data_IF_686408237244
#
_entry.id   IF_686408237244
#
_cell.length_a   1.000
_cell.length_b   1.000
_cell.length_c   1.000
_cell.angle_alpha   90.00
_cell.angle_beta   90.00
_cell.angle_gamma   90.00
#
_symmetry.space_group_name_H-M   'P 1'
#
loop_
_entity.id
_entity.type
_entity.pdbx_description
1 polymer ?
#
# COMPACT_ATOMS: atom_id res chain seq x y z
N UNK A 1 10.40 40.15 11.10
CA UNK A 1 9.66 40.52 12.30
C UNK A 1 9.40 39.12 12.86
N UNK A 2 9.47 39.70 14.46
CA UNK A 2 9.97 38.55 15.52
C UNK A 2 8.11 38.11 15.52
N UNK A 3 8.09 36.50 15.91
CA UNK A 3 7.21 35.70 16.08
C UNK A 3 6.01 36.35 17.89
N UNK A 4 4.95 36.79 16.97
CA UNK A 4 4.09 37.06 17.96
C UNK A 4 4.08 35.86 19.08
N UNK A 5 4.15 36.25 20.17
CA UNK A 5 3.89 35.62 21.74
C UNK A 5 2.94 36.00 22.68
N UNK A 6 2.21 34.79 23.47
CA UNK A 6 1.14 35.71 24.19
C UNK A 6 1.98 36.39 25.24
N UNK A 7 0.99 36.34 26.45
CA UNK A 7 1.73 36.84 27.30
C UNK A 7 1.90 35.51 28.72
N UNK A 8 1.55 33.95 28.56
CA UNK A 8 1.82 33.40 29.09
C UNK A 8 3.72 32.99 28.39
N UNK A 9 3.99 33.20 27.37
CA UNK A 9 4.71 32.75 26.78
C UNK A 9 6.09 33.89 27.10
N UNK A 10 5.28 34.95 27.03
CA UNK A 10 6.08 36.24 27.79
C UNK A 10 6.88 36.18 29.07
N UNK A 11 5.51 35.38 30.25
CA UNK A 11 5.82 34.92 31.58
C UNK A 11 7.26 34.14 31.44
N UNK A 12 6.92 32.77 30.73
CA UNK A 12 7.34 31.34 30.74
C UNK A 12 9.16 32.25 30.12
N UNK A 13 9.41 32.87 28.98
CA UNK A 13 10.45 33.22 28.19
C UNK A 13 11.33 34.35 28.54
N UNK A 14 10.45 35.82 28.96
CA UNK A 14 11.19 36.64 29.40
C UNK A 14 11.28 37.41 30.83
N UNK A 15 10.62 36.60 32.12
CA UNK A 15 10.87 36.48 33.03
C UNK A 15 12.21 36.68 33.69
N UNK A 16 12.73 37.55 34.33
CA UNK A 16 14.46 37.72 35.10
C UNK A 16 14.22 36.36 36.57
N UNK A 17 15.31 36.10 36.58
CA UNK A 17 15.47 35.27 37.94
C UNK A 17 16.22 36.11 38.90
N UNK A 18 16.20 36.16 40.32
CA UNK A 18 17.07 36.45 41.24
C UNK A 18 19.02 36.53 40.70
N UNK A 19 19.13 35.11 40.38
CA UNK A 19 20.55 35.42 39.37
C UNK A 19 20.80 36.61 38.43
N UNK A 20 19.90 36.62 37.87
CA UNK A 20 19.92 37.71 36.76
C UNK A 20 19.84 38.95 36.77
N UNK A 21 19.29 39.51 37.73
CA UNK A 21 19.45 40.74 38.38
C UNK A 21 20.53 41.10 38.98
N UNK A 22 21.52 40.32 39.75
CA UNK A 22 22.69 40.73 39.76
C UNK A 22 23.77 40.95 38.31
N UNK A 23 23.45 40.32 37.39
CA UNK A 23 24.25 40.75 36.28
C UNK A 23 23.83 42.06 36.01
N UNK A 24 22.73 42.67 36.11
CA UNK A 24 22.22 44.19 35.76
C UNK A 24 22.62 45.23 36.63
N UNK A 25 23.31 44.87 37.49
CA UNK A 25 23.87 46.05 38.88
C UNK A 25 24.85 46.91 38.68
N UNK A 26 25.83 46.85 37.49
CA UNK A 26 26.52 47.69 36.71
C UNK A 26 26.05 48.11 35.39
N UNK A 27 24.63 48.01 35.15
CA UNK A 27 24.14 48.61 33.77
C UNK A 27 23.13 49.59 34.05
N UNK A 28 22.84 50.53 32.73
CA UNK A 28 21.65 51.46 33.18
C UNK A 28 21.02 51.59 31.92
N UNK A 29 19.66 52.30 32.09
CA UNK A 29 19.57 52.62 30.90
C UNK A 29 18.82 51.57 29.52
N UNK A 30 19.15 51.92 28.26
CA UNK A 30 19.62 50.83 27.41
C UNK A 30 19.75 49.75 27.84
N UNK A 31 21.48 49.75 28.52
CA UNK A 31 22.55 48.86 28.46
C UNK A 31 21.48 47.35 29.35
N UNK A 32 21.01 48.21 30.15
CA UNK A 32 19.90 47.28 31.17
C UNK A 32 18.88 46.60 30.43
N UNK A 33 18.09 46.68 29.46
CA UNK A 33 16.85 46.51 28.98
C UNK A 33 17.77 45.44 27.64
N UNK A 34 18.91 45.67 26.87
CA UNK A 34 19.23 45.07 25.71
C UNK A 34 20.17 43.72 26.60
N UNK A 35 20.83 43.65 27.67
CA UNK A 35 21.28 42.70 27.93
C UNK A 35 20.66 41.69 28.61
N UNK A 36 19.35 42.28 29.23
CA UNK A 36 18.12 41.57 29.79
C UNK A 36 17.86 40.45 28.91
N UNK A 37 17.28 41.37 27.64
CA UNK A 37 16.66 41.10 26.14
C UNK A 37 17.46 39.53 25.84
N UNK A 38 18.92 40.06 25.50
CA UNK A 38 19.81 39.32 24.91
C UNK A 38 19.60 37.93 25.49
N UNK A 39 20.01 38.03 27.39
CA UNK A 39 19.88 36.62 28.05
C UNK A 39 18.65 35.94 27.96
N UNK A 40 17.76 36.49 28.06
CA UNK A 40 16.75 35.26 27.60
C UNK A 40 16.03 35.01 26.47
N UNK A 41 16.27 36.16 25.55
CA UNK A 41 16.57 35.53 24.12
C UNK A 41 17.61 33.98 24.26
N UNK A 42 18.30 34.34 24.30
CA UNK A 42 19.60 33.32 24.09
C UNK A 42 19.26 32.16 25.08
N UNK A 43 18.36 31.92 26.08
CA UNK A 43 17.89 30.90 27.08
C UNK A 43 17.51 30.19 26.29
N UNK A 44 16.13 30.95 25.42
CA UNK A 44 14.75 30.74 24.70
C UNK A 44 15.32 30.27 23.38
N UNK A 45 16.12 30.93 22.31
CA UNK A 45 16.44 30.26 21.41
C UNK A 45 17.86 30.05 21.46
N UNK A 46 18.82 29.44 21.82
CA UNK A 46 19.79 29.12 21.54
C UNK A 46 20.83 29.76 21.32
N UNK A 47 20.17 31.24 20.72
CA UNK A 47 21.35 32.24 20.12
C UNK A 47 21.23 33.28 20.25
N UNK A 48 22.10 34.68 19.84
CA UNK A 48 21.92 35.78 20.23
C UNK A 48 20.74 36.58 18.91
N UNK A 49 20.11 37.35 19.97
CA UNK A 49 19.40 38.30 18.83
C UNK A 49 19.88 39.05 17.49
N UNK A 50 20.04 38.97 16.26
CA UNK A 50 20.66 39.90 15.81
C UNK A 50 20.51 41.27 15.26
N UNK A 51 19.44 41.54 15.99
CA UNK A 51 18.71 43.31 16.22
C UNK A 51 17.05 43.32 17.04
N UNK A 52 16.82 44.59 17.20
CA UNK A 52 15.70 44.81 17.84
C UNK A 52 14.23 43.84 16.87
N UNK A 53 14.79 43.67 15.83
CA UNK A 53 13.20 43.30 14.93
C UNK A 53 13.39 41.45 14.95
N UNK A 54 14.47 41.00 15.75
CA UNK A 54 14.40 39.07 16.03
C UNK A 54 13.37 39.07 17.00
N UNK A 55 13.45 40.67 18.24
CA UNK A 55 12.69 40.02 19.57
C UNK A 55 10.86 40.39 19.13
N UNK A 56 10.19 39.26 19.89
CA UNK A 56 9.03 39.19 19.96
C UNK A 56 8.20 40.15 20.29
N UNK A 57 7.11 40.60 19.62
CA UNK A 57 6.17 41.97 19.76
C UNK A 57 6.41 41.65 21.45
N UNK A 58 5.75 43.12 22.13
CA UNK A 58 5.65 43.16 23.52
C UNK A 58 6.74 42.81 24.44
N UNK A 59 7.51 41.97 24.29
CA UNK A 59 9.21 41.40 24.82
C UNK A 59 9.88 42.80 25.75
N UNK A 60 9.93 43.66 25.05
CA UNK A 60 10.48 45.12 25.19
C UNK A 60 10.08 45.86 26.29
N UNK A 61 8.50 45.85 26.44
CA UNK A 61 7.75 46.82 27.08
C UNK A 61 7.73 45.87 28.61
N UNK A 62 7.68 44.32 28.36
CA UNK A 62 7.89 43.48 29.30
C UNK A 62 8.93 43.44 30.33
N UNK A 63 10.10 43.76 29.63
CA UNK A 63 11.49 43.83 29.95
C UNK A 63 11.48 44.55 30.68
N UNK A 64 11.31 45.63 30.20
CA UNK A 64 11.88 47.13 30.52
C UNK A 64 10.60 47.57 31.93
N UNK A 65 9.71 46.74 32.13
CA UNK A 65 9.15 47.08 33.50
C UNK A 65 9.61 46.10 34.15
N UNK A 66 10.63 45.07 34.36
CA UNK A 66 11.27 44.28 35.51
C UNK A 66 12.57 44.85 35.40
N UNK A 67 13.23 45.62 34.43
CA UNK A 67 14.41 46.07 34.97
C UNK A 67 14.08 48.13 35.56
N UNK A 68 12.78 48.29 35.69
CA UNK A 68 12.70 49.40 36.05
C UNK A 68 13.55 50.56 35.43
N UNK A 69 13.11 50.51 33.56
CA UNK A 69 13.16 51.44 32.47
C UNK A 69 12.05 51.27 31.64
N UNK A 70 12.00 53.02 30.82
CA UNK A 70 11.44 52.89 29.79
C UNK A 70 11.40 52.09 28.54
N UNK A 71 10.47 51.38 28.21
CA UNK A 71 10.79 50.75 26.76
C UNK A 71 11.71 51.02 25.15
N UNK A 72 11.72 52.78 25.25
CA UNK A 72 11.79 53.46 24.51
C UNK A 72 13.40 53.53 24.31
N UNK A 73 13.65 53.22 25.82
CA UNK A 73 15.31 53.33 25.47
C UNK A 73 16.00 51.98 25.25
N UNK A 74 15.38 50.99 24.63
CA UNK A 74 15.92 49.69 24.13
C UNK A 74 16.28 50.52 22.07
N UNK A 75 15.79 51.85 21.90
CA UNK A 75 15.95 52.43 20.55
C UNK A 75 17.78 53.16 20.35
N UNK A 76 17.88 53.39 21.94
CA UNK A 76 19.38 53.66 22.09
C UNK A 76 20.27 52.49 21.96
N UNK A 77 20.01 51.17 22.04
CA UNK A 77 20.98 50.15 22.34
C UNK A 77 21.46 49.76 20.73
N UNK A 78 22.66 49.87 21.19
CA UNK A 78 23.59 49.99 19.56
C UNK A 78 23.88 48.20 20.28
N UNK A 79 23.44 47.30 18.46
CA UNK A 79 23.30 45.84 18.56
C UNK A 79 24.26 45.47 17.96
N UNK A 80 25.22 46.52 17.16
CA UNK A 80 26.74 46.09 16.70
C UNK A 80 28.23 46.62 17.38
N UNK A 81 27.77 47.54 18.00
CA UNK A 81 28.91 47.90 18.95
C UNK A 81 29.27 47.07 19.82
N UNK A 82 30.94 47.97 20.82
CA UNK A 82 31.37 47.35 21.29
C UNK A 82 30.55 46.86 22.74
N UNK A 83 29.81 47.55 23.08
CA UNK A 83 28.75 47.09 24.60
C UNK A 83 28.00 45.78 24.01
N UNK A 84 27.47 45.82 22.98
CA UNK A 84 26.96 44.47 22.75
C UNK A 84 27.92 43.09 22.79
N UNK A 85 29.20 43.38 22.25
CA UNK A 85 30.27 42.42 22.30
C UNK A 85 30.50 41.84 23.91
N UNK A 86 31.05 43.28 24.62
CA UNK A 86 30.92 42.54 25.71
C UNK A 86 29.91 41.82 26.81
N UNK A 87 28.52 42.37 26.29
CA UNK A 87 27.31 41.62 26.80
C UNK A 87 27.45 40.12 26.28
N UNK A 88 27.34 39.56 25.29
CA UNK A 88 27.46 38.54 24.67
C UNK A 88 28.49 37.75 25.12
N UNK A 89 29.66 38.57 25.71
CA UNK A 89 31.06 37.72 26.56
C UNK A 89 30.51 37.65 27.67
N UNK A 90 29.80 38.23 28.68
CA UNK A 90 29.47 38.55 30.27
C UNK A 90 28.29 36.74 29.77
N UNK A 91 27.18 37.10 29.13
CA UNK A 91 25.85 36.14 29.15
C UNK A 91 26.21 34.50 28.79
N UNK A 92 27.51 35.11 27.68
CA UNK A 92 27.73 33.28 27.41
C UNK A 92 28.46 32.42 29.12
N UNK A 93 29.77 33.33 29.53
CA UNK A 93 30.01 33.13 31.14
C UNK A 93 29.22 32.87 31.87
N UNK A 94 28.12 33.36 32.18
CA UNK A 94 27.05 33.13 32.69
C UNK A 94 26.11 31.62 32.34
N UNK A 95 25.80 31.94 31.53
CA UNK A 95 25.20 30.68 30.88
C UNK A 95 25.59 29.41 30.50
N UNK A 96 26.70 29.54 30.35
CA UNK A 96 27.89 28.25 29.86
C UNK A 96 27.55 27.97 28.45
N UNK A 97 26.99 29.07 27.96
CA UNK A 97 26.69 28.63 25.97
C UNK A 97 28.03 29.50 25.47
N UNK A 98 28.34 28.61 24.38
CA UNK A 98 29.71 28.98 24.04
C UNK A 98 29.67 29.11 22.15
N UNK A 99 30.40 29.37 21.58
CA UNK A 99 30.28 29.39 19.96
C UNK A 99 30.52 28.10 19.43
N UNK A 100 30.32 27.83 18.29
CA UNK A 100 30.23 26.30 17.77
C UNK A 100 31.54 26.69 17.06
N UNK A 101 32.69 25.68 17.32
CA UNK A 101 33.49 24.61 16.99
C UNK A 101 33.24 24.39 15.68
N UNK A 102 34.71 23.98 14.97
CA UNK A 102 34.60 23.59 14.03
C UNK A 102 34.13 21.85 13.99
N UNK A 103 34.95 21.36 15.46
CA UNK A 103 35.00 19.91 15.78
C UNK A 103 33.61 19.83 16.37
N UNK A 104 32.86 21.10 17.19
CA UNK A 104 31.34 20.66 17.25
C UNK A 104 30.50 20.59 16.14
N UNK A 105 30.87 21.08 15.09
CA UNK A 105 29.96 21.44 13.89
C UNK A 105 30.52 19.88 13.35
N UNK A 106 31.41 19.02 13.09
CA UNK A 106 31.54 17.32 13.07
C UNK A 106 31.15 16.75 13.43
N UNK A 107 31.02 16.66 15.37
CA UNK A 107 30.10 15.72 16.22
C UNK A 107 28.55 16.36 15.93
N UNK A 108 27.94 17.71 15.61
CA UNK A 108 26.58 17.39 15.03
C UNK A 108 26.26 16.70 13.71
N UNK A 109 27.43 17.05 12.85
CA UNK A 109 26.64 16.20 11.50
C UNK A 109 26.87 14.79 11.72
N UNK A 110 27.77 14.16 12.68
CA UNK A 110 28.08 12.56 12.74
C UNK A 110 26.57 12.50 13.80
N UNK A 111 26.22 13.06 14.99
CA UNK A 111 24.83 13.12 15.62
C UNK A 111 23.43 12.93 14.56
N UNK A 112 23.74 13.48 14.13
CA UNK A 112 22.27 13.79 13.12
C UNK A 112 22.73 12.82 12.22
N UNK A 113 23.81 12.52 11.44
CA UNK A 113 23.65 10.80 10.47
C UNK A 113 22.98 9.39 11.38
N UNK A 114 23.49 9.85 12.41
CA UNK A 114 23.47 8.13 13.13
C UNK A 114 22.14 8.53 13.38
N UNK A 115 21.23 9.70 14.29
CA UNK A 115 20.13 9.53 15.12
C UNK A 115 18.77 10.05 14.32
N UNK A 116 18.94 10.85 13.53
CA UNK A 116 18.07 11.85 12.70
C UNK A 116 17.77 11.20 11.11
N UNK A 117 19.08 11.44 10.09
CA UNK A 117 19.30 11.82 9.07
C UNK A 117 18.92 10.32 8.44
N UNK A 118 18.47 8.99 9.45
CA UNK A 118 18.48 7.52 8.89
C UNK A 118 16.66 7.78 8.59
N UNK A 119 16.18 8.04 9.42
CA UNK A 119 14.53 8.24 9.24
C UNK A 119 13.94 9.58 8.84
N UNK A 120 14.44 11.05 8.95
CA UNK A 120 13.86 12.19 8.33
C UNK A 120 14.76 12.71 7.28
N UNK A 121 14.38 12.78 6.16
CA UNK A 121 15.53 13.56 4.95
C UNK A 121 14.82 14.84 4.50
N UNK A 122 13.93 15.15 5.39
CA UNK A 122 13.43 17.05 5.17
C UNK A 122 14.55 18.05 5.68
N UNK A 123 15.53 18.43 5.26
CA UNK A 123 16.17 19.53 5.15
C UNK A 123 15.16 21.01 6.87
N UNK A 124 14.47 20.88 6.71
CA UNK A 124 14.14 21.57 7.65
C UNK A 124 13.62 20.94 9.05
N UNK A 125 13.56 19.72 8.76
CA UNK A 125 12.97 19.38 10.33
C UNK A 125 14.08 18.92 10.82
N UNK A 126 15.35 18.32 9.83
CA UNK A 126 16.80 17.89 10.61
C UNK A 126 16.99 19.36 11.21
N UNK A 127 17.34 20.23 10.50
CA UNK A 127 17.46 22.09 11.56
C UNK A 127 16.69 21.98 12.61
N UNK A 128 15.48 21.45 12.55
CA UNK A 128 14.82 21.73 13.89
C UNK A 128 15.61 20.69 14.80
N UNK A 129 16.18 19.68 14.75
CA UNK A 129 16.69 18.59 15.52
C UNK A 129 17.85 19.42 15.72
N UNK A 130 18.69 20.11 14.63
CA UNK A 130 20.11 20.60 14.98
C UNK A 130 19.91 21.41 15.96
N UNK A 131 18.59 22.60 16.33
CA UNK A 131 18.76 23.49 16.73
C UNK A 131 18.66 23.46 17.94
N UNK A 132 17.56 22.13 18.33
CA UNK A 132 17.70 21.26 19.63
C UNK A 132 18.61 21.14 20.27
N UNK A 133 19.67 20.20 19.51
CA UNK A 133 20.68 19.80 19.65
C UNK A 133 21.76 20.23 20.55
N UNK A 134 21.95 21.35 19.48
CA UNK A 134 22.67 22.59 19.89
C UNK A 134 22.60 23.67 21.38
N UNK A 135 21.27 23.64 20.72
CA UNK A 135 20.64 24.66 22.17
C UNK A 135 21.05 23.46 23.59
N UNK A 136 20.63 22.27 23.57
CA UNK A 136 20.61 21.16 24.89
C UNK A 136 22.14 21.35 24.92
N UNK A 137 23.13 20.96 24.24
CA UNK A 137 24.81 20.99 24.43
C UNK A 137 25.44 22.65 24.60
N UNK A 138 24.36 23.46 25.02
CA UNK A 138 24.60 25.14 25.53
C UNK A 138 25.68 25.62 23.95
N UNK A 139 25.48 25.20 22.92
CA UNK A 139 26.18 25.80 21.75
C UNK A 139 25.61 26.62 21.18
N UNK A 140 25.88 27.80 20.82
CA UNK A 140 25.29 28.85 19.63
C UNK A 140 24.98 27.94 18.21
N UNK A 141 24.08 28.14 17.46
CA UNK A 141 24.16 27.46 16.27
C UNK A 141 24.98 28.14 15.43
N UNK A 142 25.70 28.10 14.42
CA UNK A 142 26.80 28.45 13.75
C UNK A 142 25.85 29.72 12.36
N UNK A 143 26.46 30.03 11.81
CA UNK A 143 25.96 31.00 10.65
C UNK A 143 24.92 29.95 9.88
N UNK A 144 23.93 30.83 9.40
CA UNK A 144 22.95 29.53 8.15
C UNK A 144 23.76 28.78 7.30
N UNK A 145 24.31 29.42 6.59
CA UNK A 145 25.39 28.71 5.44
C UNK A 145 25.85 27.56 5.93
N UNK A 146 26.51 27.77 7.68
CA UNK A 146 27.47 26.36 8.17
C UNK A 146 26.25 25.51 8.63
N UNK A 147 24.67 25.70 9.32
CA UNK A 147 23.95 25.29 9.22
C UNK A 147 23.63 24.38 7.89
N UNK A 148 23.88 24.81 6.90
CA UNK A 148 22.58 24.02 6.09
C UNK A 148 24.22 23.18 5.82
N UNK A 149 25.43 23.48 5.76
CA UNK A 149 26.65 22.57 5.08
C UNK A 149 26.62 21.36 6.49
N UNK A 150 26.41 21.26 7.59
CA UNK A 150 26.21 20.47 8.49
C UNK A 150 24.98 19.55 8.52
N UNK A 151 23.86 19.69 7.96
CA UNK A 151 22.70 19.61 7.29
C UNK A 151 22.83 18.74 6.42
N UNK A 152 23.47 19.15 5.14
CA UNK A 152 23.67 18.53 4.00
C UNK A 152 24.36 17.65 4.18
N UNK A 153 25.81 17.24 4.92
CA UNK A 153 27.26 16.58 5.12
C UNK A 153 26.06 15.28 5.90
N UNK A 154 24.92 15.73 7.02
CA UNK A 154 24.50 14.66 7.60
C UNK A 154 23.51 13.75 7.03
N UNK A 155 22.61 14.44 5.85
CA UNK A 155 21.85 13.67 5.00
C UNK A 155 23.14 12.60 4.10
N UNK A 156 24.09 13.26 3.35
CA UNK A 156 25.05 12.60 2.67
C UNK A 156 25.73 11.40 3.38
N UNK A 157 25.85 11.16 4.40
CA UNK A 157 26.52 10.54 5.25
C UNK A 157 25.82 9.25 5.92
N UNK A 158 24.02 9.95 6.03
CA UNK A 158 23.49 8.85 6.45
C UNK A 158 22.54 8.11 5.17
N UNK A 159 22.88 8.57 4.07
CA UNK A 159 22.67 8.06 3.26
C UNK A 159 23.54 6.76 2.14
N UNK A 160 24.92 7.30 2.31
CA UNK A 160 25.86 6.54 2.97
C UNK A 160 26.01 5.63 3.18
N UNK A 161 25.71 5.62 4.54
CA UNK A 161 25.73 4.41 6.02
C UNK A 161 24.42 3.72 5.58
N UNK A 162 23.25 3.89 5.12
CA UNK A 162 22.53 3.12 5.06
C UNK A 162 22.72 2.22 3.67
N UNK A 163 23.35 3.14 2.60
CA UNK A 163 23.19 2.25 1.11
C UNK A 163 24.41 0.88 1.11
N UNK A 164 25.51 1.24 1.79
CA UNK A 164 26.78 0.07 2.41
C UNK A 164 25.55 -0.65 3.38
N UNK A 165 25.12 -0.59 4.19
CA UNK A 165 24.15 -1.75 5.03
C UNK A 165 23.39 -2.69 4.39
N UNK A 166 22.76 -1.60 3.32
CA UNK A 166 21.52 -2.44 2.72
C UNK A 166 22.56 -3.24 1.74
N UNK A 167 23.78 -2.82 0.91
CA UNK A 167 24.53 -3.82 0.25
C UNK A 167 25.03 -4.83 0.65
N UNK A 168 25.62 -4.89 2.07
CA UNK A 168 26.01 -5.83 2.82
C UNK A 168 24.74 -7.29 3.10
N UNK A 169 23.78 -6.69 3.14
CA UNK A 169 22.68 -8.10 3.35
C UNK A 169 21.91 -8.11 1.92
N UNK A 170 22.69 -7.76 0.56
CA UNK A 170 22.11 -7.97 -0.63
C UNK A 170 22.55 -9.33 -0.71
N UNK A 171 22.45 -10.59 -1.14
CA UNK A 171 23.23 -11.57 -1.73
C UNK A 171 23.71 -11.27 -2.76
N UNK A 172 25.33 -12.33 -3.22
CA UNK A 172 25.76 -11.68 -4.03
C UNK A 172 24.77 -12.19 -5.70
N UNK A 173 24.11 -13.19 -5.79
CA UNK A 173 23.08 -13.95 -6.56
C UNK A 173 22.05 -12.21 -6.86
N UNK A 174 21.57 -11.95 -5.96
CA UNK A 174 20.40 -11.05 -6.38
C UNK A 174 21.32 -9.94 -6.60
N UNK A 175 22.59 -9.57 -6.15
CA UNK A 175 23.00 -8.15 -6.71
C UNK A 175 23.32 -9.02 -8.32
N UNK A 176 24.22 -9.85 -8.68
CA UNK A 176 24.08 -10.53 -9.93
C UNK A 176 22.89 -10.42 -10.83
N UNK A 177 21.71 -10.80 -10.53
CA UNK A 177 20.25 -10.62 -10.61
C UNK A 177 19.90 -9.36 -11.19
N UNK A 178 20.24 -8.10 -10.29
CA UNK A 178 19.66 -6.67 -10.51
C UNK A 178 20.93 -6.51 -11.51
N UNK A 179 22.07 -6.29 -11.81
CA UNK A 179 22.84 -6.04 -12.61
C UNK A 179 22.54 -6.70 -13.78
N UNK A 180 22.58 -7.79 -14.03
CA UNK A 180 21.78 -8.34 -15.18
C UNK A 180 20.22 -7.47 -16.24
N UNK A 181 19.73 -7.15 -14.82
CA UNK A 181 18.41 -6.36 -15.15
C UNK A 181 18.70 -5.10 -16.21
N UNK A 182 19.40 -4.51 -15.18
CA UNK A 182 19.82 -3.10 -16.03
C UNK A 182 20.41 -3.25 -16.90
N UNK A 183 21.65 -3.62 -17.06
CA UNK A 183 22.54 -4.13 -18.59
C UNK A 183 21.87 -4.20 -19.52
N UNK A 184 20.73 -4.91 -19.30
CA UNK A 184 20.27 -5.56 -20.72
C UNK A 184 19.29 -4.20 -21.40
N UNK A 185 18.83 -3.00 -20.30
CA UNK A 185 17.88 -2.47 -20.18
C UNK A 185 18.22 -1.21 -21.34
N UNK A 186 17.06 -0.96 -22.56
CA UNK A 186 17.74 0.07 -23.24
C UNK A 186 16.60 1.58 -22.48
N UNK A 187 17.11 3.09 -22.70
CA UNK A 187 16.67 4.26 -22.43
C UNK A 187 15.66 4.61 -23.58
N UNK A 188 15.36 4.04 -24.51
CA UNK A 188 13.72 3.73 -25.43
C UNK A 188 13.95 2.54 -25.83
N UNK A 189 12.55 2.02 -25.08
CA UNK A 189 12.27 0.85 -25.19
C UNK A 189 11.04 0.91 -26.22
N UNK A 190 10.63 2.09 -26.65
CA UNK A 190 9.83 2.01 -27.79
C UNK A 190 10.02 1.76 -29.06
N UNK A 191 11.22 1.50 -29.19
CA UNK A 191 12.36 2.45 -30.85
C UNK A 191 12.99 0.51 -31.00
N UNK A 192 13.24 -0.46 -30.60
CA UNK A 192 13.23 -1.94 -30.72
C UNK A 192 12.30 -2.84 -31.44
N UNK A 193 12.23 -3.51 -32.71
CA UNK A 193 11.14 -3.91 -32.91
C UNK A 193 11.15 -5.74 -32.62
N UNK A 194 11.89 -6.13 -31.62
CA UNK A 194 12.54 -7.34 -31.71
C UNK A 194 11.59 -7.51 -30.13
N UNK A 195 11.03 -8.11 -29.54
CA UNK A 195 10.28 -8.84 -27.93
C UNK A 195 11.36 -9.93 -27.57
N UNK A 196 12.57 -10.00 -27.56
CA UNK A 196 13.57 -10.59 -27.62
C UNK A 196 14.17 -10.59 -25.65
N UNK A 197 13.00 -10.56 -24.96
CA UNK A 197 13.89 -10.83 -23.54
C UNK A 197 14.47 -9.36 -22.84
N UNK A 198 15.02 -8.60 -23.64
CA UNK A 198 16.08 -7.25 -23.70
C UNK A 198 15.30 -6.03 -22.63
N UNK A 199 14.17 -6.39 -22.49
CA UNK A 199 13.13 -5.33 -22.56
C UNK A 199 12.45 -5.75 -20.51
N UNK A 200 12.86 -7.04 -19.82
CA UNK A 200 12.17 -7.34 -18.26
C UNK A 200 12.15 -6.06 -18.18
N UNK A 201 13.23 -5.29 -17.30
CA UNK A 201 13.12 -3.97 -16.35
C UNK A 201 12.22 -3.16 -17.06
N UNK A 202 12.17 -2.48 -18.65
CA UNK A 202 11.19 -2.03 -18.96
C UNK A 202 9.68 -2.63 -18.67
N UNK A 203 9.44 -3.34 -18.83
CA UNK A 203 8.12 -4.18 -18.70
C UNK A 203 7.99 -4.08 -17.05
N UNK A 204 8.72 -4.19 -16.25
CA UNK A 204 8.53 -4.12 -14.54
C UNK A 204 8.07 -2.67 -14.38
N UNK A 205 8.67 -1.45 -15.22
CA UNK A 205 8.30 0.30 -15.11
C UNK A 205 6.88 0.14 -15.64
N UNK A 206 6.51 -0.85 -16.61
CA UNK A 206 5.19 -0.41 -16.94
C UNK A 206 4.09 -0.34 -15.82
N UNK A 207 3.07 0.63 -16.14
CA UNK A 207 1.63 0.50 -15.43
C UNK A 207 0.87 -0.58 -15.71
N UNK A 208 -0.07 -1.49 -14.75
CA UNK A 208 -1.00 -1.99 -15.73
C UNK A 208 -2.32 -1.39 -16.31
N UNK A 209 -2.54 -2.58 -17.36
CA UNK A 209 -3.28 -2.10 -18.62
C UNK A 209 -4.65 -2.57 -17.89
N UNK A 210 -5.76 -2.19 -18.88
CA UNK A 210 -7.52 -2.37 -18.40
C UNK A 210 -7.65 -4.30 -17.72
N UNK A 211 -8.87 -4.49 -16.51
CA UNK A 211 -9.18 -5.69 -16.03
C UNK A 211 -9.16 -6.58 -17.41
N UNK A 212 -8.08 -7.57 -17.62
CA UNK A 212 -7.72 -8.07 -18.93
C UNK A 212 -7.08 -9.65 -18.90
N UNK A 213 -7.91 -10.92 -18.93
CA UNK A 213 -6.43 -12.05 -18.42
C UNK A 213 -5.05 -11.93 -19.48
N UNK A 214 -5.03 -11.20 -20.37
CA UNK A 214 -3.79 -10.71 -20.73
C UNK A 214 -2.90 -10.06 -20.04
N UNK A 215 -3.34 -8.90 -19.92
CA UNK A 215 -2.95 -8.09 -18.11
C UNK A 215 -2.77 -8.97 -16.70
N UNK A 216 -3.37 -9.50 -16.61
CA UNK A 216 -3.30 -10.72 -15.94
C UNK A 216 -2.09 -11.50 -15.86
N UNK A 217 -2.11 -12.28 -16.66
CA UNK A 217 -0.64 -12.49 -17.44
C UNK A 217 0.37 -11.88 -17.73
N UNK A 218 0.80 -11.04 -17.85
CA UNK A 218 1.74 -9.61 -18.06
C UNK A 218 2.43 -9.53 -16.63
N UNK A 219 1.18 -8.93 -15.82
CA UNK A 219 1.25 -8.60 -14.72
C UNK A 219 1.77 -10.07 -13.41
N UNK A 220 1.42 -11.37 -13.42
CA UNK A 220 1.88 -12.44 -13.20
C UNK A 220 3.39 -12.45 -13.72
N UNK A 221 3.74 -12.21 -14.63
CA UNK A 221 4.88 -12.62 -15.48
C UNK A 221 5.81 -11.38 -14.59
N UNK A 222 5.81 -9.69 -14.51
CA UNK A 222 6.16 -9.22 -13.74
C UNK A 222 6.59 -9.54 -12.87
N UNK A 223 5.23 -9.94 -11.71
CA UNK A 223 5.88 -10.45 -10.34
C UNK A 223 7.28 -11.70 -10.26
N UNK A 224 6.91 -12.54 -11.26
CA UNK A 224 7.81 -13.77 -11.37
C UNK A 224 9.40 -12.79 -11.05
N UNK A 225 9.69 -12.01 -12.28
CA UNK A 225 10.75 -11.40 -12.63
C UNK A 225 11.64 -11.01 -11.75
N UNK A 226 10.63 -10.00 -11.10
CA UNK A 226 11.21 -9.70 -9.58
C UNK A 226 11.21 -10.36 -8.31
N UNK A 227 10.48 -11.22 -8.42
CA UNK A 227 10.44 -12.84 -6.94
C UNK A 227 11.90 -13.88 -7.99
N UNK A 228 12.28 -13.72 -8.98
CA UNK A 228 13.15 -14.30 -9.51
C UNK A 228 14.78 -13.66 -9.19
N UNK A 229 14.59 -12.36 -8.70
CA UNK A 229 15.91 -11.39 -8.16
C UNK A 229 16.29 -11.98 -6.36
N UNK A 230 15.39 -12.97 -6.24
CA UNK A 230 15.63 -13.21 -4.70
C UNK A 230 16.18 -12.39 -3.70
N UNK A 231 15.48 -11.30 -3.15
CA UNK A 231 15.31 -10.02 -2.61
C UNK A 231 15.35 -10.77 -0.98
N UNK A 232 15.72 -10.26 -0.10
CA UNK A 232 15.45 -10.71 1.14
C UNK A 232 14.05 -10.09 1.76
N UNK A 233 13.14 -10.63 2.42
CA UNK A 233 11.96 -10.22 2.62
C UNK A 233 12.14 -9.00 3.81
N UNK A 234 13.12 -9.54 4.56
CA UNK A 234 13.68 -8.26 5.81
C UNK A 234 14.78 -7.19 5.32
N UNK A 235 15.13 -7.31 4.12
CA UNK A 235 16.08 -6.46 3.31
C UNK A 235 15.95 -4.57 3.83
N UNK A 236 15.02 -4.05 4.14
CA UNK A 236 14.46 -2.62 4.57
C UNK A 236 13.74 -2.70 5.83
N UNK A 237 14.04 -4.10 6.84
CA UNK A 237 13.32 -3.93 8.11
C UNK A 237 13.44 -2.70 9.13
N UNK A 238 14.98 -1.81 9.29
CA UNK A 238 15.03 -0.86 9.81
C UNK A 238 14.98 0.08 9.03
N UNK A 239 14.13 0.50 7.80
CA UNK A 239 14.63 1.36 7.07
C UNK A 239 13.05 2.44 6.66
N UNK A 240 12.98 3.45 6.99
CA UNK A 240 11.75 4.59 6.84
C UNK A 240 11.13 3.91 5.86
N UNK A 241 9.68 3.78 5.79
CA UNK A 241 8.83 3.70 4.44
C UNK A 241 9.21 4.94 3.10
N UNK A 242 9.22 6.13 3.94
CA UNK A 242 9.27 7.36 3.25
C UNK A 242 10.77 7.54 2.16
N UNK A 243 11.59 6.72 2.96
CA UNK A 243 13.04 6.56 2.63
C UNK A 243 13.04 5.55 1.41
N UNK A 244 12.34 4.53 1.59
CA UNK A 244 12.17 3.34 0.24
C UNK A 244 11.50 4.04 -1.05
N UNK A 245 10.52 4.89 -0.48
CA UNK A 245 9.45 5.51 -1.13
C UNK A 245 10.16 6.62 -2.40
N UNK A 246 11.36 7.16 -1.21
CA UNK A 246 11.96 8.39 -2.24
C UNK A 246 12.94 7.66 -2.87
N UNK A 247 13.62 6.90 -2.78
CA UNK A 247 14.72 5.89 -3.52
C UNK A 247 13.66 5.30 -5.08
N UNK A 248 12.33 4.39 -4.55
CA UNK A 248 11.51 4.15 -5.85
C UNK A 248 11.22 5.38 -6.91
N UNK A 249 10.90 6.67 -5.58
CA UNK A 249 10.53 7.65 -6.83
C UNK A 249 11.92 8.19 -7.41
N UNK A 250 13.08 8.22 -7.28
CA UNK A 250 14.46 8.55 -7.63
C UNK A 250 14.47 7.22 -9.27
N UNK A 251 14.77 6.02 -8.97
CA UNK A 251 14.46 5.54 -10.24
C UNK A 251 13.36 5.14 -11.07
N UNK A 252 12.56 5.75 -10.46
CA UNK A 252 11.18 5.96 -11.84
C UNK A 252 12.02 6.94 -12.11
N UNK A 253 12.46 8.18 -12.32
CA UNK A 253 12.55 9.32 -13.02
C UNK A 253 13.96 9.03 -13.65
N UNK A 254 14.97 7.84 -13.42
CA UNK A 254 15.95 8.03 -14.24
C UNK A 254 15.90 7.04 -15.04
N UNK A 255 16.70 7.34 -15.99
CA UNK A 255 17.02 6.50 -17.27
C UNK A 255 18.09 5.25 -17.13
N UNK A 256 17.90 3.94 -17.71
CA UNK A 256 18.39 3.01 -17.39
C UNK A 256 20.19 3.26 -16.81
N UNK A 257 20.74 3.98 -18.64
CA UNK A 257 21.95 4.23 -18.55
C UNK A 257 22.20 5.22 -17.35
N UNK A 258 21.89 6.27 -16.51
CA UNK A 258 22.33 6.97 -15.69
C UNK A 258 22.22 5.68 -14.17
N UNK A 259 21.03 4.67 -14.36
CA UNK A 259 21.26 4.10 -13.18
C UNK A 259 22.18 3.04 -13.46
N UNK A 260 22.78 2.68 -14.30
CA UNK A 260 24.01 1.75 -14.30
C UNK A 260 25.50 2.79 -13.88
N UNK A 261 25.36 4.24 -14.04
CA UNK A 261 26.41 4.51 -13.61
C UNK A 261 26.81 4.81 -12.54
N UNK A 262 25.71 4.87 -11.19
CA UNK A 262 25.97 5.05 -10.05
C UNK A 262 26.76 3.66 -8.90
N UNK A 263 27.76 4.32 -8.25
CA UNK A 263 28.44 3.67 -7.50
C UNK A 263 27.86 2.62 -6.84
N UNK A 264 28.19 1.22 -7.30
CA UNK A 264 27.82 -0.43 -6.73
C UNK A 264 26.64 -0.39 -5.67
N UNK A 265 26.67 -0.01 -4.36
CA UNK A 265 26.10 0.70 -2.81
C UNK A 265 25.06 1.24 -3.90
N UNK A 266 25.13 2.33 -4.03
CA UNK A 266 23.77 3.36 -4.24
C UNK A 266 23.03 2.41 -5.44
N UNK A 267 23.05 2.24 -6.57
CA UNK A 267 22.81 1.19 -7.62
C UNK A 267 22.13 0.20 -7.11
N UNK A 268 22.48 -0.81 -6.62
CA UNK A 268 21.95 -2.13 -5.80
C UNK A 268 20.88 -1.53 -4.60
N UNK A 269 21.07 -0.27 -3.79
CA UNK A 269 19.95 -0.09 -3.06
C UNK A 269 19.36 0.45 -3.86
N UNK A 270 19.30 1.19 -4.99
CA UNK A 270 18.03 1.69 -5.65
C UNK A 270 17.21 0.98 -6.25
N UNK A 271 17.76 -0.08 -7.33
CA UNK A 271 17.67 -0.88 -7.41
C UNK A 271 16.69 -1.94 -6.62
N UNK A 272 16.92 -2.36 -5.49
CA UNK A 272 16.37 -2.93 -4.40
C UNK A 272 15.29 -2.86 -4.14
N UNK A 273 15.34 -1.04 -3.84
CA UNK A 273 13.92 -0.08 -3.08
C UNK A 273 12.90 -0.55 -4.41
N UNK A 274 13.47 -0.30 -5.23
CA UNK A 274 12.23 -0.21 -6.59
C UNK A 274 11.58 -1.61 -7.16
N UNK A 275 12.38 -2.58 -6.74
CA UNK A 275 11.73 -3.75 -7.02
C UNK A 275 10.36 -4.33 -5.71
N UNK A 276 11.31 -3.73 -4.79
CA UNK A 276 10.33 -3.95 -3.60
C UNK A 276 9.31 -3.32 -3.41
N UNK A 277 9.28 -2.10 -4.00
CA UNK A 277 7.81 -1.82 -3.84
C UNK A 277 7.24 -1.79 -5.51
N UNK A 278 7.63 -1.77 -6.30
CA UNK A 278 6.68 -2.69 -7.77
C UNK A 278 6.68 -4.00 -7.35
N UNK A 279 6.68 -4.62 -6.83
CA UNK A 279 6.31 -6.28 -5.92
C UNK A 279 4.98 -6.05 -5.34
N UNK A 280 4.96 -5.05 -4.41
CA UNK A 280 3.92 -4.49 -3.54
C UNK A 280 2.68 -4.12 -4.47
N UNK A 281 3.39 -3.23 -5.67
CA UNK A 281 2.01 -2.71 -6.16
C UNK A 281 1.81 -3.14 -7.41
N UNK A 282 2.14 -4.16 -8.05
CA UNK A 282 1.85 -5.97 -8.87
C UNK A 282 1.31 -6.73 -7.99
N UNK A 283 1.32 -6.81 -6.70
CA UNK A 283 0.29 -7.65 -5.72
C UNK A 283 -0.52 -6.98 -5.75
N UNK A 284 -0.79 -5.73 -5.42
CA UNK A 284 -2.21 -5.24 -4.97
C UNK A 284 -3.05 -5.09 -6.27
N UNK A 285 -2.13 -4.98 -7.19
CA UNK A 285 -3.04 -4.71 -9.21
C UNK A 285 -3.48 -6.48 -9.07
N UNK A 286 -3.05 -7.78 -8.23
CA UNK A 286 -3.12 -8.67 -9.00
C UNK A 286 -4.43 -9.33 -8.32
N UNK A 287 -4.25 -8.66 -7.01
CA UNK A 287 -5.55 -8.75 -6.00
C UNK A 287 -6.68 -8.10 -6.39
N UNK A 288 -6.71 -6.65 -7.16
CA UNK A 288 -7.71 -5.84 -7.96
C UNK A 288 -8.08 -7.06 -8.97
N UNK A 289 -7.18 -6.95 -9.84
CA UNK A 289 -7.90 -7.89 -11.13
C UNK A 289 -7.97 -9.58 -10.65
N UNK A 290 -8.10 -10.01 -9.75
CA UNK A 290 -8.63 -11.52 -8.91
C UNK A 290 -10.04 -10.70 -8.55
N UNK A 291 -10.38 -10.01 -7.89
CA UNK A 291 -11.54 -9.22 -7.31
C UNK A 291 -12.54 -9.14 -8.85
N UNK A 292 -12.15 -7.99 -9.61
CA UNK A 292 -12.81 -7.35 -10.60
C UNK A 292 -12.82 -9.06 -11.68
N UNK A 293 -12.04 -10.21 -11.86
CA UNK A 293 -12.28 -11.39 -12.50
C UNK A 293 -13.67 -12.14 -11.86
N UNK A 294 -13.39 -12.25 -10.49
CA UNK A 294 -14.55 -13.20 -9.54
C UNK A 294 -15.71 -12.40 -9.98
N UNK A 295 -16.21 -11.00 -9.73
CA UNK A 295 -17.37 -10.58 -10.04
C UNK A 295 -17.52 -10.18 -11.25
N UNK A 296 -16.80 -10.29 -12.46
CA UNK A 296 -17.27 -10.05 -14.15
C UNK A 296 -17.85 -12.18 -14.21
N UNK A 297 -17.23 -12.76 -13.16
CA UNK A 297 -17.65 -13.95 -13.78
C UNK A 297 -18.91 -14.40 -13.25
N UNK A 298 -19.47 -13.95 -12.41
CA UNK A 298 -20.56 -14.29 -11.19
C UNK A 298 -21.96 -13.25 -12.01
N UNK A 299 -21.40 -11.46 -12.48
CA UNK A 299 -22.23 -11.14 -12.93
C UNK A 299 -22.65 -11.75 -14.23
N UNK A 300 -22.02 -12.61 -14.93
CA UNK A 300 -22.20 -13.03 -16.47
C UNK A 300 -22.96 -14.86 -16.16
N UNK A 301 -22.40 -14.92 -15.08
CA UNK A 301 -23.36 -15.94 -14.81
C UNK A 301 -25.12 -15.98 -14.35
N UNK A 302 -25.20 -15.00 -13.79
CA UNK A 302 -26.03 -14.65 -13.13
C UNK A 302 -26.94 -14.10 -14.71
N UNK A 303 -26.71 -13.20 -15.75
CA UNK A 303 -27.13 -12.55 -16.73
C UNK A 303 -26.98 -13.63 -17.62
N UNK A 304 -26.85 -14.70 -17.75
CA UNK A 304 -27.38 -15.66 -18.75
C UNK A 304 -27.97 -16.94 -18.34
N UNK A 305 -27.35 -16.87 -16.89
CA UNK A 305 -28.72 -17.92 -16.04
C UNK A 305 -30.64 -17.17 -16.73
N UNK A 306 -29.92 -15.84 -15.92
CA UNK A 306 -31.45 -15.15 -16.11
C UNK A 306 -32.13 -14.96 -17.60
N UNK A 307 -31.13 -14.51 -18.61
CA UNK A 307 -31.12 -14.71 -20.13
C UNK A 307 -32.10 -16.22 -20.63
N UNK A 308 -31.81 -17.51 -20.29
CA UNK A 308 -32.08 -18.46 -20.91
C UNK A 308 -32.87 -19.19 -19.86
N UNK A 309 -33.14 -18.76 -18.73
CA UNK A 309 -34.81 -18.84 -17.74
C UNK A 309 -35.48 -18.31 -19.02
N UNK A 310 -34.89 -16.51 -19.18
CA UNK A 310 -36.06 -15.71 -19.73
C UNK A 310 -36.87 -16.31 -20.83
N UNK A 311 -35.34 -16.87 -21.85
CA UNK A 311 -35.78 -18.15 -23.15
C UNK A 311 -36.65 -19.21 -23.39
N UNK A 312 -36.50 -20.12 -21.49
CA UNK A 312 -37.17 -21.12 -21.35
C UNK A 312 -38.75 -20.68 -20.84
N UNK A 313 -38.86 -19.75 -20.21
CA UNK A 313 -40.13 -18.85 -19.77
C UNK A 313 -40.82 -19.04 -20.90
N UNK A 314 -40.15 -17.90 -22.14
CA UNK A 314 -40.82 -17.62 -23.29
C UNK A 314 -41.24 -19.26 -24.19
N UNK A 315 -40.89 -20.20 -23.96
CA UNK A 315 -40.98 -21.57 -24.41
C UNK A 315 -42.29 -22.22 -24.08
N UNK A 316 -42.12 -21.97 -22.02
CA UNK A 316 -43.32 -22.19 -21.86
C UNK A 316 -44.81 -21.62 -21.98
N UNK A 317 -44.90 -20.73 -22.80
CA UNK A 317 -46.37 -20.48 -23.23
C UNK A 317 -47.38 -21.47 -23.46
N UNK A 318 -48.58 -21.70 -22.84
CA UNK A 318 -49.50 -22.65 -22.64
C UNK A 318 -49.56 -23.64 -21.70
N UNK A 319 -48.48 -23.99 -20.64
CA UNK A 319 -48.67 -24.76 -19.54
C UNK A 319 -49.85 -23.80 -18.56
N UNK A 320 -49.63 -22.32 -18.29
CA UNK A 320 -50.17 -21.79 -17.67
C UNK A 320 -51.46 -21.75 -17.78
N UNK A 321 -51.97 -21.57 -19.34
CA UNK A 321 -53.46 -22.08 -19.82
C UNK A 321 -54.00 -23.53 -19.29
N UNK A 322 -53.04 -24.08 -19.26
CA UNK A 322 -53.22 -25.63 -18.95
C UNK A 322 -54.02 -25.81 -17.54
N UNK A 323 -53.01 -24.95 -16.75
CA UNK A 323 -52.93 -24.94 -15.22
C UNK A 323 -54.25 -24.04 -14.92
N UNK A 324 -54.64 -23.35 -15.45
CA UNK A 324 -55.75 -21.98 -15.51
C UNK A 324 -57.12 -22.44 -15.67
N UNK A 325 -57.12 -23.15 -16.59
CA UNK A 325 -58.59 -24.17 -17.09
C UNK A 325 -58.73 -25.45 -16.35
N UNK A 326 -57.87 -26.37 -15.87
CA UNK A 326 -57.57 -27.19 -15.09
C UNK A 326 -58.31 -26.83 -13.30
N UNK A 327 -57.59 -25.20 -13.22
CA UNK A 327 -58.10 -24.64 -11.33
C UNK A 327 -59.60 -24.51 -12.09
N UNK A 328 -60.25 -23.77 -13.17
CA UNK A 328 -61.45 -23.39 -13.10
C UNK A 328 -61.99 -24.40 -13.35
N UNK A 329 -62.28 -25.55 -13.72
CA UNK A 329 -63.13 -26.93 -13.94
C UNK A 329 -63.32 -27.45 -12.25
N UNK A 330 -62.06 -27.45 -11.86
CA UNK A 330 -61.73 -27.86 -10.83
C UNK A 330 -62.45 -27.29 -9.41
N UNK A 331 -62.64 -25.92 -9.38
CA UNK A 331 -63.67 -25.02 -8.97
C UNK A 331 -65.06 -24.66 -9.02
N UNK A 332 -65.91 -24.76 -10.61
CA UNK A 332 -66.88 -24.80 -11.01
C UNK A 332 -68.16 -26.47 -10.50
N UNK A 333 -66.95 -27.33 -10.67
CA UNK A 333 -67.32 -28.39 -10.30
C UNK A 333 -66.37 -29.69 -9.56
N UNK A 334 -66.68 -29.44 -7.85
CA UNK A 334 -65.57 -29.65 -7.19
C UNK A 334 -65.70 -31.14 -6.57
N UNK A 335 -67.14 -31.27 -6.75
CA UNK A 335 -66.62 -32.58 -6.36
C UNK A 335 -67.25 -34.12 -7.48
N UNK A 336 -66.81 -33.47 -8.56
CA UNK A 336 -66.66 -34.39 -10.00
C UNK A 336 -66.14 -35.04 -10.49
N UNK A 337 -66.39 -36.51 -10.94
CA UNK A 337 -64.74 -37.21 -11.08
C UNK A 337 -63.72 -36.64 -12.39
N UNK A 338 -62.61 -37.02 -12.14
CA UNK A 338 -61.45 -36.46 -13.09
C UNK A 338 -61.23 -36.44 -14.43
N UNK A 339 -62.05 -37.62 -14.63
CA UNK A 339 -62.11 -38.27 -16.56
C UNK A 339 -63.35 -37.18 -17.00
N UNK A 340 -64.45 -37.06 -16.26
CA UNK A 340 -65.58 -35.75 -16.67
C UNK A 340 -65.06 -34.35 -16.54
N UNK A 341 -64.52 -33.97 -15.27
CA UNK A 341 -64.25 -32.84 -15.29
C UNK A 341 -62.77 -31.75 -15.89
N UNK A 342 -61.82 -32.73 -15.53
CA UNK A 342 -60.63 -31.91 -15.52
C UNK A 342 -59.79 -32.52 -17.14
N UNK A 343 -59.77 -33.55 -17.18
CA UNK A 343 -59.61 -34.43 -18.70
C UNK A 343 -59.75 -33.57 -19.79
N UNK A 344 -61.13 -33.38 -19.64
CA UNK A 344 -61.90 -32.88 -21.19
C UNK A 344 -61.39 -31.29 -21.27
N UNK A 345 -61.00 -30.61 -20.21
CA UNK A 345 -60.37 -29.17 -20.51
C UNK A 345 -59.21 -28.88 -21.04
N UNK A 346 -58.31 -30.02 -20.45
CA UNK A 346 -57.18 -29.93 -21.30
C UNK A 346 -56.80 -30.24 -22.60
N UNK A 347 -55.91 -29.65 -23.09
CA UNK A 347 -55.72 -30.20 -24.95
C UNK A 347 -55.13 -31.53 -24.70
N UNK A 348 -55.60 -32.45 -25.59
CA UNK A 348 -54.69 -33.77 -26.06
C UNK A 348 -55.55 -34.36 -24.38
N UNK A 349 -56.18 -34.13 -23.39
CA UNK A 349 -56.44 -34.59 -22.41
C UNK A 349 -55.71 -35.66 -21.29
N UNK A 350 -55.86 -36.49 -21.34
CA UNK A 350 -54.53 -37.36 -20.10
C UNK A 350 -53.47 -37.64 -20.66
N UNK A 351 -53.34 -37.95 -22.36
CA UNK A 351 -51.67 -38.19 -22.96
C UNK A 351 -51.38 -36.83 -22.58
N UNK A 352 -51.50 -35.43 -22.54
CA UNK A 352 -50.91 -34.46 -22.40
C UNK A 352 -50.86 -34.26 -20.84
N UNK A 353 -51.30 -34.71 -20.02
CA UNK A 353 -50.87 -34.83 -18.42
C UNK A 353 -50.31 -35.84 -18.36
N UNK A 354 -49.79 -37.01 -18.84
CA UNK A 354 -49.35 -38.24 -18.73
C UNK A 354 -47.88 -37.36 -19.49
N UNK A 355 -47.59 -36.51 -20.40
CA UNK A 355 -46.70 -36.39 -20.93
C UNK A 355 -46.12 -35.63 -20.37
N UNK A 356 -46.79 -34.17 -19.51
CA UNK A 356 -46.51 -33.42 -18.28
C UNK A 356 -45.75 -33.98 -17.52
N UNK A 357 -46.36 -35.08 -16.95
CA UNK A 357 -45.68 -35.88 -15.93
C UNK A 357 -44.33 -36.07 -16.34
N UNK A 358 -44.04 -37.01 -17.06
CA UNK A 358 -42.81 -37.49 -17.66
C UNK A 358 -42.08 -36.42 -17.80
N UNK A 359 -42.35 -35.52 -18.96
CA UNK A 359 -41.48 -33.89 -19.04
C UNK A 359 -41.01 -33.47 -17.60
N UNK A 360 -42.10 -33.70 -16.05
CA UNK A 360 -41.94 -33.33 -14.80
C UNK A 360 -40.97 -33.82 -14.61
N UNK A 361 -41.00 -34.98 -14.46
CA UNK A 361 -39.88 -36.37 -13.46
C UNK A 361 -38.86 -36.11 -14.69
N UNK A 362 -39.03 -36.01 -15.92
CA UNK A 362 -36.91 -35.85 -16.67
C UNK A 362 -36.58 -34.55 -16.23
N UNK A 363 -37.39 -33.23 -16.07
CA UNK A 363 -36.80 -32.09 -15.56
C UNK A 363 -35.94 -31.74 -14.39
N UNK A 364 -35.95 -32.77 -13.43
CA UNK A 364 -35.59 -32.62 -12.38
C UNK A 364 -33.91 -32.95 -12.66
N UNK A 365 -33.62 -33.98 -13.84
CA UNK A 365 -32.50 -33.91 -14.49
C UNK A 365 -31.95 -33.15 -15.24
N UNK A 366 -33.13 -32.84 -16.01
CA UNK A 366 -32.30 -31.56 -17.21
C UNK A 366 -31.78 -30.04 -17.05
N UNK A 367 -32.63 -29.40 -15.55
CA UNK A 367 -32.33 -27.94 -14.96
C UNK A 367 -31.49 -28.56 -14.22
N UNK A 368 -30.98 -29.60 -13.68
CA UNK A 368 -29.24 -29.75 -13.01
C UNK A 368 -28.37 -29.99 -14.41
N UNK A 369 -28.76 -30.57 -15.19
CA UNK A 369 -27.64 -30.34 -16.70
C UNK A 369 -27.61 -28.77 -16.54
N UNK A 370 -28.91 -28.61 -17.15
CA UNK A 370 -29.03 -26.95 -17.40
C UNK A 370 -28.11 -26.49 -17.04
N UNK A 371 -28.23 -25.82 -15.25
CA UNK A 371 -27.58 -25.29 -14.64
C UNK A 371 -26.10 -25.49 -14.39
N UNK A 372 -25.93 -26.63 -14.68
CA UNK A 372 -24.10 -27.49 -14.93
C UNK A 372 -23.73 -26.96 -16.21
N UNK A 373 -24.56 -26.88 -17.50
CA UNK A 373 -24.25 -26.16 -18.48
C UNK A 373 -23.83 -24.82 -18.67
N UNK A 374 -24.76 -23.96 -18.09
CA UNK A 374 -24.56 -22.51 -17.89
C UNK A 374 -23.50 -21.96 -16.92
N UNK A 375 -23.31 -22.85 -16.04
CA UNK A 375 -22.32 -22.35 -14.72
C UNK A 375 -20.79 -22.46 -15.62
N UNK A 376 -20.49 -24.07 -17.12
CA UNK A 376 -19.82 -24.17 -17.21
C UNK A 376 -18.92 -23.61 -18.53
N UNK A 377 -20.28 -22.89 -18.97
CA UNK A 377 -20.29 -21.79 -20.20
C UNK A 377 -19.87 -20.33 -19.77
N UNK A 378 -20.27 -19.97 -18.73
CA UNK A 378 -19.87 -18.82 -17.67
C UNK A 378 -18.25 -19.12 -17.02
N UNK A 379 -17.99 -20.48 -16.95
CA UNK A 379 -16.50 -20.52 -16.73
C UNK A 379 -15.90 -20.97 -17.70
N UNK A 380 -15.47 -20.39 -19.00
CA UNK A 380 -15.08 -20.65 -19.88
C UNK A 380 -13.69 -21.12 -19.76
N UNK A 381 -12.90 -22.13 -20.25
CA UNK A 381 -11.31 -22.69 -20.52
C UNK A 381 -10.32 -21.11 -20.58
N UNK A 382 -10.33 -20.01 -20.98
CA UNK A 382 -9.97 -19.20 -21.04
C UNK A 382 -9.95 -18.19 -19.29
N UNK A 383 -11.10 -18.32 -19.13
CA UNK A 383 -10.83 -17.39 -17.53
C UNK A 383 -10.14 -18.05 -16.08
N UNK A 384 -10.64 -19.73 -16.26
CA UNK A 384 -10.36 -21.02 -15.71
C UNK A 384 -8.39 -20.52 -15.41
N UNK A 385 -8.05 -20.68 -16.68
CA UNK A 385 -6.51 -20.51 -16.80
C UNK A 385 -5.94 -19.46 -16.10
N UNK A 386 -6.34 -18.24 -16.25
CA UNK A 386 -6.36 -17.06 -15.60
C UNK A 386 -6.10 -16.73 -14.14
N UNK A 387 -7.58 -16.70 -13.75
CA UNK A 387 -8.03 -17.25 -12.21
C UNK A 387 -6.83 -18.23 -11.63
N UNK A 388 -6.85 -19.67 -12.33
CA UNK A 388 -5.62 -20.29 -11.99
C UNK A 388 -4.12 -19.65 -11.67
N UNK A 389 -3.89 -18.94 -12.95
CA UNK A 389 -2.70 -18.47 -12.78
C UNK A 389 -2.23 -17.08 -12.01
N UNK A 390 -3.43 -16.44 -11.68
CA UNK A 390 -3.77 -15.49 -10.18
C UNK A 390 -3.43 -15.73 -9.16
N UNK A 391 -3.81 -17.55 -9.16
CA UNK A 391 -4.12 -18.16 -7.39
C UNK A 391 -2.94 -18.75 -7.22
N UNK A 392 -1.42 -18.96 -8.63
CA UNK A 392 -0.58 -19.72 -8.07
C UNK A 392 0.79 -18.06 -7.67
N UNK A 393 0.51 -17.30 -8.82
CA UNK A 393 1.04 -16.12 -8.08
C UNK A 393 1.38 -15.21 -6.79
N UNK A 394 0.01 -15.56 -6.36
CA UNK A 394 -0.86 -14.47 -5.24
C UNK A 394 -0.57 -16.02 -4.01
N UNK A 395 0.37 -14.97 -2.71
CA UNK A 395 0.08 -16.46 -1.69
C UNK A 395 -1.04 -16.24 -0.79
N UNK A 396 -1.94 -16.86 -0.62
CA UNK A 396 -3.05 -16.05 0.58
C UNK A 396 -2.98 -17.26 1.81
N UNK A 397 -3.31 -16.05 2.96
CA UNK A 397 -3.24 -16.55 4.31
C UNK A 397 -4.74 -16.07 4.64
N UNK A 398 -4.76 -16.82 6.52
CA UNK A 398 -6.02 -16.14 6.97
C UNK A 398 -5.55 -16.97 8.73
N UNK A 399 -5.58 -15.85 9.45
CA UNK A 399 -5.62 -16.22 10.41
C UNK A 399 -7.00 -16.67 11.30
N UNK A 400 -8.28 -16.17 10.65
CA UNK A 400 -9.33 -16.53 11.24
C UNK A 400 -9.54 -18.15 10.31
N UNK A 401 -9.65 -19.25 11.41
CA UNK A 401 -9.78 -20.15 11.56
C UNK A 401 -11.47 -21.15 10.49
N UNK A 402 -12.52 -20.01 10.64
CA UNK A 402 -13.41 -20.03 9.35
C UNK A 402 -12.99 -20.29 8.23
N UNK A 403 -11.74 -19.85 7.94
CA UNK A 403 -11.47 -19.58 6.53
C UNK A 403 -10.78 -20.84 5.84
N UNK A 404 -10.24 -21.76 7.09
CA UNK A 404 -9.72 -23.00 6.86
C UNK A 404 -10.24 -23.74 5.77
N UNK A 405 -11.38 -23.82 5.57
CA UNK A 405 -11.79 -24.56 4.60
C UNK A 405 -11.55 -24.30 3.15
N UNK A 406 -11.42 -23.23 3.18
CA UNK A 406 -11.33 -22.06 1.63
C UNK A 406 -9.72 -22.37 1.37
N UNK A 407 -8.87 -22.52 2.68
CA UNK A 407 -7.39 -22.37 2.31
C UNK A 407 -7.26 -23.84 1.54
N UNK A 408 -7.72 -24.85 2.61
CA UNK A 408 -7.14 -26.10 1.61
C UNK A 408 -7.86 -26.43 0.18
N UNK A 409 -8.80 -25.73 -0.34
CA UNK A 409 -9.68 -25.91 -1.39
C UNK A 409 -8.92 -25.01 -2.36
N UNK A 410 -7.97 -23.99 -1.90
CA UNK A 410 -6.83 -23.28 -2.59
C UNK A 410 -5.72 -23.84 -2.86
N UNK A 411 -5.48 -24.60 -2.03
CA UNK A 411 -3.88 -25.35 -1.75
C UNK A 411 -4.34 -26.87 -2.93
N UNK A 412 -5.34 -27.79 -2.83
CA UNK A 412 -5.83 -28.20 -3.97
C UNK A 412 -6.44 -27.91 -4.70
N UNK A 413 -6.21 -27.08 -5.87
CA UNK A 413 -6.67 -26.14 -6.44
C UNK A 413 -4.85 -26.07 -7.44
N UNK A 414 -4.56 -25.52 -6.49
CA UNK A 414 -2.72 -24.92 -6.64
C UNK A 414 -1.98 -26.51 -6.94
N UNK A 415 -1.90 -28.06 -6.44
CA UNK A 415 -1.71 -28.89 -6.63
C UNK A 415 -2.03 -29.91 -7.60
N UNK A 416 -3.26 -29.49 -7.84
CA UNK A 416 -3.76 -30.57 -9.11
C UNK A 416 -3.35 -29.66 -10.67
N UNK A 417 -3.10 -28.53 -10.33
CA UNK A 417 -2.73 -27.63 -11.47
C UNK A 417 -1.20 -28.30 -11.56
N UNK A 418 -0.28 -28.16 -10.79
CA UNK A 418 0.95 -28.59 -10.83
C UNK A 418 1.41 -30.20 -11.33
N UNK A 419 0.71 -30.83 -10.57
CA UNK A 419 0.48 -32.56 -10.42
C UNK A 419 0.06 -33.21 -11.83
N UNK A 420 -0.52 -32.20 -12.52
CA UNK A 420 -1.86 -32.74 -13.47
C UNK A 420 -1.50 -32.60 -14.69
N UNK A 421 -2.00 -32.98 -15.80
CA UNK A 421 -2.18 -32.46 -16.96
C UNK A 421 -3.29 -31.78 -17.51
N UNK A 422 -3.39 -31.06 -18.14
CA UNK A 422 -4.61 -29.91 -18.72
C UNK A 422 -5.88 -31.05 -18.78
N UNK A 423 -5.75 -32.23 -19.12
CA UNK A 423 -6.58 -32.96 -19.71
C UNK A 423 -7.24 -33.74 -18.62
N UNK A 424 -6.81 -34.14 -16.87
CA UNK A 424 -7.51 -34.63 -16.14
C UNK A 424 -8.95 -33.52 -15.79
N UNK A 425 -9.90 -34.29 -16.21
CA UNK A 425 -11.22 -33.61 -15.79
C UNK A 425 -11.86 -34.24 -14.32
N UNK A 426 -11.47 -34.25 -13.57
CA UNK A 426 -11.85 -35.57 -12.47
C UNK A 426 -10.66 -35.28 -11.01
N UNK A 427 -11.29 -35.25 -9.78
CA UNK A 427 -10.47 -35.43 -8.88
C UNK A 427 -10.04 -36.42 -8.29
N UNK A 428 -8.64 -37.59 -8.24
CA UNK A 428 -8.08 -38.31 -7.50
C UNK A 428 -8.98 -39.30 -6.45
N UNK A 429 -9.37 -40.97 -6.56
CA UNK A 429 -10.31 -41.05 -6.20
C UNK A 429 -9.58 -41.77 -4.87
N UNK A 430 -10.44 -41.13 -3.58
CA UNK A 430 -9.72 -40.76 -2.24
C UNK A 430 -9.08 -39.72 -1.82
N UNK A 431 -9.08 -38.25 -3.01
CA UNK A 431 -8.94 -37.49 -2.64
C UNK A 431 -9.52 -36.58 -1.86
N UNK A 432 -9.13 -36.06 -0.29
CA UNK A 432 -9.83 -35.27 0.39
C UNK A 432 -9.98 -33.79 -0.57
N UNK A 433 -11.55 -33.52 -0.54
CA UNK A 433 -11.48 -32.06 -1.28
C UNK A 433 -13.14 -31.93 -0.68
N UNK A 434 -12.73 -30.49 0.14
CA UNK A 434 -13.22 -29.51 1.09
C UNK A 434 -14.36 -29.02 0.41
N UNK A 435 -15.56 -29.52 0.73
CA UNK A 435 -16.92 -28.55 0.05
C UNK A 435 -17.48 -27.73 1.13
N UNK A 436 -17.86 -28.25 2.47
CA UNK A 436 -18.35 -27.57 3.60
C UNK A 436 -17.41 -25.84 3.52
N UNK A 437 -18.14 -24.82 3.89
CA UNK A 437 -17.80 -23.62 4.32
C UNK A 437 -16.88 -23.03 2.71
N UNK A 438 -16.92 -23.69 1.36
CA UNK A 438 -16.26 -23.85 0.13
C UNK A 438 -17.50 -23.66 -0.78
N UNK A 439 -18.12 -24.23 -0.82
CA UNK A 439 -19.28 -24.73 -1.75
C UNK A 439 -21.01 -24.13 -0.65
N UNK A 440 -21.69 -23.40 -1.34
CA UNK A 440 -23.25 -23.43 -1.21
C UNK A 440 -23.47 -24.64 -1.43
N UNK A 441 -24.19 -25.09 -0.31
CA UNK A 441 -25.42 -26.37 -0.51
C UNK A 441 -26.04 -26.45 -1.26
N UNK A 442 -26.56 -25.39 -2.45
CA UNK A 442 -27.31 -25.53 -3.37
C UNK A 442 -26.48 -25.92 -4.80
N UNK A 443 -25.07 -25.76 -4.61
CA UNK A 443 -24.78 -25.70 -6.06
C UNK A 443 -23.66 -27.26 -5.57
N UNK A 444 -23.70 -27.69 -4.77
CA UNK A 444 -22.90 -29.03 -4.06
C UNK A 444 -23.30 -30.45 -5.24
N UNK A 445 -24.23 -30.28 -5.73
CA UNK A 445 -25.18 -31.12 -6.68
C UNK A 445 -24.28 -31.13 -8.49
N UNK A 446 -24.02 -29.70 -8.34
CA UNK A 446 -23.74 -29.72 -10.00
C UNK A 446 -22.24 -30.20 -10.19
N UNK A 447 -21.46 -30.26 -8.68
CA UNK A 447 -20.19 -31.26 -8.79
C UNK A 447 -19.81 -32.48 -8.94
N UNK A 448 -21.16 -33.26 -9.17
CA UNK A 448 -21.13 -34.75 -8.93
C UNK A 448 -20.81 -35.21 -10.64
N UNK A 449 -20.49 -35.76 -10.72
CA UNK A 449 -20.88 -36.39 -12.52
C UNK A 449 -20.43 -38.28 -12.13
N UNK A 450 -21.90 -39.08 -12.75
CA UNK A 450 -21.74 -40.69 -12.64
C UNK A 450 -20.17 -40.39 -13.78
N UNK A 451 -19.58 -41.43 -13.45
CA UNK A 451 -18.72 -42.25 -14.28
C UNK A 451 -19.67 -43.78 -15.06
N UNK A 452 -18.66 -44.17 -16.34
CA UNK A 452 -18.91 -45.41 -16.69
C UNK A 452 -19.76 -46.29 -15.87
N UNK A 453 -18.51 -46.24 -14.82
CA UNK A 453 -18.72 -47.43 -13.71
C UNK A 453 -19.50 -47.14 -12.56
N UNK A 454 -20.51 -46.16 -12.36
CA UNK A 454 -21.72 -45.71 -11.99
C UNK A 454 -21.30 -45.19 -10.49
N UNK A 455 -20.17 -44.81 -10.66
CA UNK A 455 -19.49 -43.84 -9.41
C UNK A 455 -19.27 -42.27 -9.94
N UNK A 456 -20.06 -41.64 -7.60
CA UNK A 456 -19.79 -40.21 -8.40
C UNK A 456 -18.22 -39.99 -8.53
N UNK A 457 -18.01 -38.82 -9.17
CA UNK A 457 -16.77 -38.08 -9.96
C UNK A 457 -17.11 -36.87 -9.67
N UNK A 458 -16.14 -35.95 -8.20
CA UNK A 458 -16.26 -34.47 -8.91
C UNK A 458 -15.60 -33.92 -9.78
N UNK A 459 -15.89 -32.90 -10.69
CA UNK A 459 -15.95 -32.61 -11.58
C UNK A 459 -14.68 -31.01 -11.25
N UNK A 460 -13.27 -30.71 -11.60
CA UNK A 460 -12.60 -30.18 -11.07
C UNK A 460 -12.64 -28.66 -11.77
N UNK A 461 -13.33 -28.44 -13.29
CA UNK A 461 -13.71 -27.43 -13.52
C UNK A 461 -15.16 -26.49 -12.91
N UNK A 462 -15.61 -27.41 -12.32
CA UNK A 462 -17.11 -27.36 -11.56
C UNK A 462 -16.77 -26.66 -10.14
N UNK A 463 -16.18 -27.77 -9.43
CA UNK A 463 -15.18 -27.30 -8.07
C UNK A 463 -14.98 -25.91 -8.39
N UNK A 464 -13.65 -25.87 -8.98
CA UNK A 464 -12.78 -24.52 -9.66
C UNK A 464 -13.63 -23.52 -9.93
N UNK A 465 -14.30 -23.33 -10.24
CA UNK A 465 -15.32 -22.42 -11.07
C UNK A 465 -16.77 -22.28 -9.64
N UNK A 466 -17.43 -23.28 -9.15
CA UNK A 466 -18.28 -22.46 -8.28
C UNK A 466 -17.58 -22.27 -6.71
N UNK A 467 -16.56 -22.67 -6.21
CA UNK A 467 -16.05 -22.31 -4.82
C UNK A 467 -14.95 -20.84 -5.07
N UNK A 468 -14.90 -20.21 -5.71
CA UNK A 468 -14.83 -18.98 -6.41
C UNK A 468 -15.61 -17.56 -6.34
N UNK A 469 -16.60 -17.91 -6.01
CA UNK A 469 -18.02 -17.46 -6.44
C UNK A 469 -18.67 -16.40 -4.72
N UNK A 470 -18.15 -17.02 -3.97
CA UNK A 470 -18.45 -16.57 -2.36
C UNK A 470 -17.46 -16.52 -1.59
N UNK A 471 -16.39 -16.00 -1.94
CA UNK A 471 -14.68 -15.69 -1.14
C UNK A 471 -14.72 -14.61 -0.63
#
# INVERSE_FOLDING_TARGET
MGRQIDVDELIEYFTLGTGDHELLRDKSGAGSLGFSLMLRFLLWKGRFPRGSSDLPAGSAEFMAAQVGVEASELGFYDWDGRQVKRHRTQIRRHTGFRECTVADAEKATAWLAEHVCQTERRAERVREQLLAHLRAERIEPPTPGQVGRVIGSALRAAEQSLTLRLRARIPAAAAARMHALVAEASDDPAGTEEPDGREVFAQIRTDPGNVSLKTCETETAKLAAIQAVGLPAALFADVSPKVVAAWRARVAMETPSLLREHPEPIKLTLLAAYLRCRQREITDTLVDLLIATVHRINARAETKVVGEVVAELKRVAGKETILFKMTEAALDTPQGPVDEVIYPVVPGGVATLTALRQEYRAKGSTYRQHKQRVFKASYTNHYRRGLIGLLEALEFGSTNTAHAPVMAALDLIKRYKKDTTHATQYYAHGEHIPVEGVIPVELRELMFRVDKNNRRRVLRSVYEGVGQGNG
#
